data_IF_675453305842
#
_entry.id   IF_675453305842
#
_cell.length_a   1.000
_cell.length_b   1.000
_cell.length_c   1.000
_cell.angle_alpha   90.00
_cell.angle_beta   90.00
_cell.angle_gamma   90.00
#
_symmetry.space_group_name_H-M   'P 1'
#
loop_
_entity.id
_entity.type
_entity.pdbx_description
1 polymer ?
#
# COMPACT_ATOMS: atom_id res chain seq x y z
N UNK A 1 10.89 34.29 -0.21
CA UNK A 1 10.52 33.43 0.68
C UNK A 1 8.97 32.33 0.21
N UNK A 2 9.56 31.49 -0.24
CA UNK A 2 8.53 30.46 -1.26
C UNK A 2 7.16 30.33 -0.08
N UNK A 3 6.08 30.41 -0.57
CA UNK A 3 5.01 29.72 -0.08
C UNK A 3 4.90 28.96 0.23
N UNK A 4 4.04 28.24 1.41
CA UNK A 4 4.13 27.12 2.32
C UNK A 4 3.46 26.00 1.07
N UNK A 5 4.15 25.19 1.16
CA UNK A 5 3.73 23.96 0.24
C UNK A 5 2.61 23.47 0.75
N UNK A 6 1.04 23.54 0.61
CA UNK A 6 -0.32 22.89 0.88
C UNK A 6 0.38 21.49 0.04
N UNK A 7 -0.25 20.69 0.93
CA UNK A 7 0.03 19.28 1.08
C UNK A 7 -1.53 18.79 -0.32
N UNK A 8 -2.48 19.35 -0.27
CA UNK A 8 -3.77 19.72 -1.33
C UNK A 8 -3.06 19.80 -2.38
N UNK A 9 -1.65 20.07 -2.66
CA UNK A 9 -1.89 20.25 -4.04
C UNK A 9 -1.12 19.38 -4.73
N UNK A 10 -0.65 18.17 -3.67
CA UNK A 10 -0.11 16.92 -4.37
C UNK A 10 -0.69 15.88 -5.17
N UNK A 11 -1.02 15.82 -6.36
CA UNK A 11 -1.87 14.75 -7.13
C UNK A 11 -2.17 13.54 -5.65
N UNK A 12 -3.17 13.04 -5.87
CA UNK A 12 -3.44 12.06 -4.77
C UNK A 12 -3.26 10.77 -5.43
N UNK A 13 -2.57 10.07 -5.24
CA UNK A 13 -2.14 8.63 -6.12
C UNK A 13 -3.99 7.55 -5.86
N UNK A 14 -4.49 6.83 -6.84
CA UNK A 14 -5.29 6.40 -6.61
C UNK A 14 -5.16 5.24 -5.62
N UNK A 15 -6.03 4.73 -4.60
CA UNK A 15 -6.25 3.99 -3.90
C UNK A 15 -7.01 2.85 -4.47
N UNK A 16 -6.60 1.57 -4.25
CA UNK A 16 -6.76 0.27 -4.60
C UNK A 16 -7.61 -0.51 -3.39
N UNK A 17 -8.65 -0.45 -2.69
CA UNK A 17 -9.19 -1.61 -2.01
C UNK A 17 -9.14 -2.78 -2.65
N UNK A 18 -7.88 -3.76 -2.01
CA UNK A 18 -8.25 -4.82 -2.42
C UNK A 18 -7.97 -6.41 -1.60
N UNK A 19 -9.51 -6.91 -1.48
CA UNK A 19 -9.93 -7.92 -0.43
C UNK A 19 -9.99 -9.36 -1.27
N UNK A 20 -9.40 -9.64 -2.58
CA UNK A 20 -8.36 -10.67 -3.21
C UNK A 20 -7.48 -10.47 -3.92
N UNK A 21 -6.45 -11.64 -3.59
CA UNK A 21 -4.95 -11.36 -4.23
C UNK A 21 -4.81 -11.75 -5.77
N UNK A 22 -6.25 -12.03 -6.18
CA UNK A 22 -6.36 -11.94 -8.00
C UNK A 22 -6.72 -10.09 -8.04
N UNK A 23 -7.47 -9.60 -7.22
CA UNK A 23 -7.03 -8.22 -8.10
C UNK A 23 -5.99 -7.22 -7.95
N UNK A 24 -5.18 -7.87 -7.17
CA UNK A 24 -3.25 -7.34 -7.65
C UNK A 24 -3.12 -7.18 -8.53
N UNK A 25 -2.04 -6.62 -9.29
CA UNK A 25 -1.40 -6.83 -10.10
C UNK A 25 -0.55 -7.95 -10.47
N UNK A 26 -0.31 -8.75 -11.51
CA UNK A 26 0.19 -9.83 -11.99
C UNK A 26 1.85 -9.84 -11.00
N UNK A 27 2.38 -8.43 -11.61
CA UNK A 27 4.08 -8.49 -11.19
C UNK A 27 3.55 -8.73 -9.10
N UNK A 28 2.59 -8.12 -8.27
CA UNK A 28 2.63 -8.48 -7.21
C UNK A 28 3.01 -10.07 -6.97
N UNK A 29 1.92 -10.68 -7.67
CA UNK A 29 1.91 -12.30 -7.28
C UNK A 29 2.74 -12.87 -8.30
N UNK A 30 3.63 -12.45 -9.08
CA UNK A 30 4.73 -12.93 -9.75
C UNK A 30 5.84 -12.42 -10.34
N UNK A 31 6.40 -12.16 -9.31
CA UNK A 31 7.64 -11.29 -9.66
C UNK A 31 8.87 -11.47 -10.80
N UNK A 32 9.12 -11.02 -11.29
CA UNK A 32 10.18 -11.21 -12.52
C UNK A 32 11.40 -10.94 -12.00
N UNK A 33 12.57 -11.24 -12.10
CA UNK A 33 14.00 -11.02 -12.14
C UNK A 33 14.52 -10.20 -12.93
N UNK A 34 14.25 -10.00 -13.89
CA UNK A 34 14.20 -8.65 -15.17
C UNK A 34 13.24 -7.44 -14.83
N UNK A 35 12.69 -7.24 -14.02
CA UNK A 35 11.92 -6.38 -13.59
C UNK A 35 11.47 -6.40 -12.34
N UNK A 36 12.70 -5.22 -11.55
CA UNK A 36 12.42 -5.12 -10.01
C UNK A 36 11.35 -4.52 -9.48
N UNK A 37 10.35 -4.60 -8.30
CA UNK A 37 9.72 -4.09 -7.91
C UNK A 37 9.59 -3.52 -6.34
N UNK A 38 9.72 -2.19 -6.78
CA UNK A 38 9.90 -1.53 -4.54
C UNK A 38 8.97 -0.89 -4.78
N UNK A 39 8.44 -2.15 -2.96
CA UNK A 39 6.93 -1.70 -2.55
C UNK A 39 7.66 -0.71 -1.29
N UNK A 40 6.63 -0.08 -0.97
CA UNK A 40 6.31 0.64 0.40
C UNK A 40 5.73 -0.29 1.05
N UNK A 41 5.68 -0.74 2.01
CA UNK A 41 5.07 -1.67 2.80
C UNK A 41 4.52 -0.93 4.51
N UNK A 42 3.64 -0.90 4.39
CA UNK A 42 2.91 -0.99 6.04
C UNK A 42 1.69 -1.59 6.53
N UNK A 43 1.39 -1.83 7.49
CA UNK A 43 0.48 -2.61 8.28
C UNK A 43 -0.56 -2.16 9.52
N UNK A 44 -1.83 -2.60 9.05
CA UNK A 44 -2.55 -1.87 10.38
C UNK A 44 -2.45 -2.85 10.76
N UNK A 45 -3.03 -3.07 12.41
CA UNK A 45 -3.15 -4.40 13.07
C UNK A 45 -4.86 -3.78 13.99
N UNK A 46 -5.71 -4.74 13.99
CA UNK A 46 -6.66 -4.58 14.46
C UNK A 46 -6.96 -5.76 15.91
N UNK A 47 -7.62 -5.41 16.93
CA UNK A 47 -7.60 -5.93 17.92
C UNK A 47 -6.33 -6.77 18.50
N UNK A 48 -5.38 -5.79 18.55
CA UNK A 48 -3.92 -6.08 19.31
C UNK A 48 -3.88 -7.07 20.54
N UNK A 49 -4.86 -7.60 21.11
CA UNK A 49 -4.89 -9.01 22.10
C UNK A 49 -4.34 -9.75 21.49
N UNK A 50 -3.92 -10.99 22.42
CA UNK A 50 -3.10 -12.09 22.17
C UNK A 50 -3.61 -12.88 20.97
N UNK A 51 -4.40 -12.93 20.14
CA UNK A 51 -4.73 -13.08 18.63
C UNK A 51 -4.64 -12.33 17.30
N UNK A 52 -4.32 -11.17 18.09
CA UNK A 52 -4.36 -9.98 16.61
C UNK A 52 -4.59 -10.47 15.08
N UNK A 53 -5.60 -10.21 14.79
CA UNK A 53 -5.31 -9.99 13.37
C UNK A 53 -5.13 -9.29 12.53
N UNK A 54 -4.48 -9.05 11.21
CA UNK A 54 -3.85 -8.47 10.20
C UNK A 54 -5.09 -8.07 9.47
N UNK A 55 -5.20 -6.37 9.78
CA UNK A 55 -6.57 -5.75 9.54
C UNK A 55 -6.38 -5.20 7.90
N UNK A 56 -5.21 -4.47 7.85
CA UNK A 56 -4.82 -4.07 6.61
C UNK A 56 -3.52 -3.91 6.36
N UNK A 57 -3.25 -4.29 4.61
CA UNK A 57 -2.08 -3.99 4.36
C UNK A 57 -1.62 -2.81 3.46
N UNK A 58 -1.04 -1.74 3.56
CA UNK A 58 -0.59 -1.13 2.85
C UNK A 58 0.39 -0.92 2.12
#
# INVERSE_FOLDING_TARGET
ISSPINEADFPQAPIYIVTHASQLPSAFLEPCVDSQLIIGFDCEGADLCRTGALCVMQ
#
